data_IF_473973464659
#
_entry.id   IF_473973464659
#
_cell.length_a   1.000
_cell.length_b   1.000
_cell.length_c   1.000
_cell.angle_alpha   90.00
_cell.angle_beta   90.00
_cell.angle_gamma   90.00
#
_symmetry.space_group_name_H-M   'P 1'
#
loop_
_entity.id
_entity.type
_entity.pdbx_description
1 polymer ?
#
# COMPACT_ATOMS: atom_id res chain seq x y z
N UNK A 1 -13.29 16.56 1.73
CA UNK A 1 -11.85 16.30 1.90
C UNK A 1 -11.48 14.64 1.81
N UNK A 2 -11.35 14.41 0.53
CA UNK A 2 -11.15 13.03 0.50
C UNK A 2 -9.89 12.14 1.11
N UNK A 3 -10.19 11.03 2.04
CA UNK A 3 -9.74 10.76 3.05
C UNK A 3 -8.97 8.85 2.69
N UNK A 4 -7.69 9.09 2.93
CA UNK A 4 -7.06 7.83 2.49
C UNK A 4 -6.58 6.85 3.32
N UNK A 5 -6.70 5.20 3.75
CA UNK A 5 -6.24 4.93 4.63
C UNK A 5 -4.87 4.24 4.11
N UNK A 6 -4.03 4.57 4.59
CA UNK A 6 -2.62 3.62 4.33
C UNK A 6 -2.24 2.46 5.39
N UNK A 7 -2.67 1.21 4.89
CA UNK A 7 -2.16 0.05 5.43
C UNK A 7 -0.41 -0.23 5.26
N UNK A 8 0.16 -0.55 6.53
CA UNK A 8 1.49 -1.03 6.36
C UNK A 8 1.85 -2.12 6.63
N UNK A 9 2.20 -3.39 5.72
CA UNK A 9 2.80 -4.55 5.79
C UNK A 9 4.76 -4.00 6.32
N UNK A 10 5.31 -4.29 7.04
CA UNK A 10 6.60 -4.35 7.32
C UNK A 10 7.28 -5.48 8.57
N UNK A 11 8.41 -5.48 8.56
CA UNK A 11 9.50 -5.91 9.44
C UNK A 11 10.07 -5.29 9.92
N UNK A 12 11.18 -4.13 9.30
CA UNK A 12 11.77 -3.66 10.30
C UNK A 12 11.84 -2.31 9.95
N UNK A 13 10.53 -2.16 9.65
CA UNK A 13 9.90 -0.28 9.64
C UNK A 13 10.27 0.58 8.48
N UNK A 14 11.05 -0.06 7.59
CA UNK A 14 11.10 0.79 5.88
C UNK A 14 9.83 1.34 5.11
N UNK A 15 8.69 -0.05 5.20
CA UNK A 15 7.68 0.88 4.60
C UNK A 15 6.46 1.45 5.43
N UNK A 16 6.74 1.36 6.86
CA UNK A 16 6.40 2.53 7.36
C UNK A 16 6.63 3.84 7.13
N UNK A 17 8.34 3.70 7.74
CA UNK A 17 8.86 4.96 6.77
C UNK A 17 8.38 5.44 5.68
N UNK A 18 8.24 4.77 4.77
CA UNK A 18 7.58 5.15 3.51
C UNK A 18 6.09 5.47 3.61
N UNK A 19 5.39 4.86 3.85
CA UNK A 19 4.18 5.20 4.43
C UNK A 19 3.81 6.83 5.14
N UNK A 20 4.83 6.92 6.03
CA UNK A 20 4.29 8.15 7.13
C UNK A 20 4.98 9.28 6.20
N UNK A 21 6.11 8.89 5.01
CA UNK A 21 6.30 10.42 4.13
C UNK A 21 5.55 10.27 2.92
N UNK A 22 4.95 9.17 2.59
CA UNK A 22 3.42 9.36 1.41
C UNK A 22 2.58 9.96 1.78
N UNK A 23 2.33 9.37 3.35
CA UNK A 23 0.90 10.54 4.59
C UNK A 23 1.63 12.00 4.57
N UNK A 24 2.56 12.27 4.85
CA UNK A 24 3.03 13.75 5.10
C UNK A 24 2.44 14.66 3.67
N UNK A 25 2.83 14.12 2.56
CA UNK A 25 2.83 14.98 1.25
C UNK A 25 1.65 14.79 0.67
N UNK A 26 0.29 13.65 1.19
CA UNK A 26 -0.70 13.45 0.54
C UNK A 26 -1.52 14.76 1.91
N UNK A 27 -1.25 14.45 3.21
CA UNK A 27 -1.69 15.83 4.06
C UNK A 27 -1.75 17.55 3.20
N UNK A 28 -0.23 17.48 3.39
CA UNK A 28 -0.02 18.93 2.56
C UNK A 28 -0.77 19.10 1.61
N UNK A 29 -1.38 18.19 0.44
CA UNK A 29 -2.13 18.51 -0.46
C UNK A 29 -3.54 18.09 -0.31
N UNK A 30 -4.16 18.37 1.18
CA UNK A 30 -5.00 18.26 1.65
C UNK A 30 -5.88 17.11 1.11
N UNK A 31 -5.21 15.80 1.47
CA UNK A 31 -5.67 15.01 1.58
C UNK A 31 -6.31 14.44 3.15
N UNK A 32 -7.23 13.74 4.13
CA UNK A 32 -7.06 13.29 5.24
C UNK A 32 -6.19 11.83 5.35
N UNK A 33 -5.58 11.32 6.12
CA UNK A 33 -4.82 10.24 6.10
C UNK A 33 -4.76 9.61 7.51
N UNK A 34 -4.58 8.18 7.23
CA UNK A 34 -4.22 7.60 8.33
C UNK A 34 -3.55 6.79 8.00
N UNK A 35 -2.16 6.30 8.88
CA UNK A 35 -1.38 5.32 8.70
C UNK A 35 -1.39 4.03 10.14
N UNK A 36 -1.93 2.94 9.33
CA UNK A 36 -2.45 2.14 9.94
C UNK A 36 -1.31 1.06 9.93
N UNK A 37 -0.17 0.32 10.96
CA UNK A 37 0.19 -0.63 10.84
C UNK A 37 0.22 -1.84 11.56
N UNK A 38 -0.91 -1.74 11.92
CA UNK A 38 -1.79 -2.96 12.59
C UNK A 38 -2.74 -3.66 11.87
N UNK A 39 -3.32 -3.00 10.68
CA UNK A 39 -4.79 -2.87 9.93
C UNK A 39 -5.25 -4.52 10.61
N UNK A 40 -6.43 -4.74 9.88
CA UNK A 40 -7.37 -5.54 10.55
C UNK A 40 -7.83 -5.66 9.46
N UNK A 41 -8.45 -6.72 8.76
CA UNK A 41 -9.57 -7.10 7.36
C UNK A 41 -11.00 -6.13 7.64
N UNK A 42 -11.47 -5.42 9.06
CA UNK A 42 -12.61 -4.93 9.09
C UNK A 42 -12.12 -3.52 9.02
N UNK A 43 -10.79 -2.80 8.86
CA UNK A 43 -10.43 -1.64 8.54
C UNK A 43 -10.35 -1.17 7.25
N UNK A 44 -10.68 -2.12 6.67
CA UNK A 44 -11.08 -1.71 4.84
C UNK A 44 -12.19 -1.75 4.97
N UNK A 45 -12.79 -1.94 5.60
CA UNK A 45 -14.79 -1.91 5.57
C UNK A 45 -14.89 -0.60 6.23
N UNK A 46 -14.32 -0.17 6.80
CA UNK A 46 -14.77 0.94 8.20
C UNK A 46 -15.71 2.22 7.35
N UNK A 47 -14.77 2.33 6.37
CA UNK A 47 -15.61 3.70 5.27
C UNK A 47 -15.33 3.24 3.68
N UNK A 48 -16.86 3.26 2.88
CA UNK A 48 -16.76 2.84 1.74
C UNK A 48 -16.07 3.95 0.72
N UNK A 49 -16.06 5.20 1.15
CA UNK A 49 -15.37 6.39 0.51
C UNK A 49 -14.26 6.96 0.57
N UNK A 50 -13.37 6.49 1.70
CA UNK A 50 -11.89 6.52 2.04
C UNK A 50 -11.30 5.38 0.69
N UNK A 51 -10.06 6.04 -0.04
CA UNK A 51 -9.07 5.12 -0.87
C UNK A 51 -8.18 4.59 0.09
N UNK A 52 -8.13 3.39 -0.89
CA UNK A 52 -6.32 2.56 0.28
C UNK A 52 -5.61 2.29 -0.53
N UNK A 53 -4.60 2.61 0.48
CA UNK A 53 -2.75 2.77 0.07
C UNK A 53 -2.05 1.50 0.71
N UNK A 54 -1.73 0.97 -0.18
CA UNK A 54 -0.81 -0.34 0.20
C UNK A 54 0.21 0.51 0.91
N UNK A 55 1.34 -0.03 1.38
CA UNK A 55 2.87 -0.04 1.68
C UNK A 55 3.33 -0.84 2.37
N UNK A 56 3.74 -1.84 1.63
CA UNK A 56 3.90 -3.27 1.93
C UNK A 56 5.66 -3.39 1.75
N UNK A 57 6.77 -3.75 2.31
CA UNK A 57 7.98 -4.43 2.03
C UNK A 57 7.52 -5.88 2.26
N UNK A 58 8.08 -6.55 0.78
CA UNK A 58 8.21 -8.26 0.90
C UNK A 58 9.46 -8.54 1.88
N UNK A 59 9.09 -9.97 2.51
CA UNK A 59 10.12 -10.58 3.62
C UNK A 59 10.62 -11.74 3.37
N UNK A 60 11.55 -12.13 3.59
CA UNK A 60 12.44 -13.68 3.14
C UNK A 60 12.27 -13.68 1.39
N UNK A 61 12.10 -14.55 1.64
CA UNK A 61 12.03 -15.50 -0.60
C UNK A 61 10.69 -14.36 -1.30
N UNK A 62 9.88 -13.90 -0.67
CA UNK A 62 9.00 -13.23 -1.42
C UNK A 62 7.43 -13.10 -0.71
N UNK A 63 7.28 -13.59 0.78
CA UNK A 63 6.22 -13.50 1.62
C UNK A 63 6.04 -12.20 1.91
N UNK A 64 4.41 -12.55 2.51
CA UNK A 64 3.88 -10.70 2.66
C UNK A 64 4.53 -10.84 3.99
N UNK A 65 4.47 -9.79 4.98
CA UNK A 65 5.15 -9.45 6.48
C UNK A 65 3.60 -9.79 6.99
N UNK A 66 4.19 -10.52 8.31
CA UNK A 66 2.88 -11.19 9.22
C UNK A 66 2.13 -9.84 9.90
N UNK A 67 2.57 -8.95 9.72
CA UNK A 67 1.46 -7.91 10.29
C UNK A 67 -0.01 -7.21 9.51
N UNK A 68 0.44 -7.32 8.24
CA UNK A 68 -0.68 -7.50 7.35
C UNK A 68 -1.15 -8.59 6.53
N UNK A 69 -0.47 -9.71 7.21
CA UNK A 69 -0.93 -11.19 6.37
C UNK A 69 -2.06 -11.46 6.49
N UNK A 70 -3.28 -10.93 7.91
CA UNK A 70 -4.69 -11.63 7.74
C UNK A 70 -4.86 -10.44 7.35
N UNK A 71 -5.13 -9.50 6.90
CA UNK A 71 -5.59 -8.28 5.42
C UNK A 71 -5.38 -9.07 4.55
N UNK A 72 -4.47 -9.20 4.08
CA UNK A 72 -3.90 -10.18 2.67
C UNK A 72 -4.73 -11.51 2.47
N UNK A 73 -4.53 -12.41 3.90
CA UNK A 73 -5.22 -13.36 3.60
C UNK A 73 -6.91 -13.40 3.84
N UNK A 74 -7.71 -12.64 4.02
CA UNK A 74 -9.07 -11.86 3.75
C UNK A 74 -9.30 -11.62 2.37
N UNK A 75 -8.22 -10.72 1.70
CA UNK A 75 -8.54 -10.41 0.35
C UNK A 75 -8.51 -11.33 -0.76
N UNK A 76 -7.41 -12.57 -0.60
CA UNK A 76 -6.88 -13.43 -1.46
C UNK A 76 -8.21 -14.54 -1.35
N UNK A 77 -8.63 -14.94 0.32
CA UNK A 77 -9.95 -15.81 -0.02
C UNK A 77 -11.66 -14.92 -0.05
N UNK A 78 -11.15 -14.06 -0.78
CA UNK A 78 -12.42 -13.43 -1.40
C UNK A 78 -13.65 -13.09 -0.47
N UNK A 79 -12.84 -13.00 0.99
CA UNK A 79 -14.06 -12.35 2.28
C UNK A 79 -14.45 -10.91 2.46
N UNK A 80 -13.36 -9.70 1.14
CA UNK A 80 -14.12 -8.68 1.51
C UNK A 80 -14.54 -8.28 0.11
N UNK A 81 -15.82 -7.52 0.08
CA UNK A 81 -16.42 -6.99 -0.82
C UNK A 81 -15.60 -5.39 -0.98
N UNK A 82 -14.95 -5.02 -1.88
CA UNK A 82 -14.22 -3.67 -2.20
C UNK A 82 -15.08 -2.85 -3.26
N UNK A 83 -15.77 -3.38 -3.91
CA UNK A 83 -16.26 -2.94 -5.53
C UNK A 83 -16.52 -1.41 -5.22
N UNK A 84 -15.70 -1.03 -6.16
CA UNK A 84 -15.87 0.25 -6.36
C UNK A 84 -14.67 1.15 -5.68
N UNK A 85 -13.88 0.54 -4.54
CA UNK A 85 -13.35 1.44 -3.68
C UNK A 85 -11.85 1.28 -4.79
N UNK A 86 -11.48 2.64 -4.47
CA UNK A 86 -10.08 2.98 -5.40
C UNK A 86 -8.65 2.06 -4.38
N UNK A 87 -7.90 1.95 -4.95
CA UNK A 87 -6.49 1.85 -4.60
C UNK A 87 -5.60 2.23 -5.09
N UNK A 88 -3.97 2.20 -4.36
CA UNK A 88 -2.81 2.50 -5.16
C UNK A 88 -2.01 1.40 -3.96
N UNK A 89 -0.38 0.99 -4.56
CA UNK A 89 -0.13 -0.07 -3.64
C UNK A 89 1.56 0.62 -4.12
N UNK A 90 2.39 1.06 -3.10
CA UNK A 90 4.04 1.15 -2.67
C UNK A 90 4.44 -0.16 -2.16
N UNK A 91 4.84 -1.09 -3.23
CA UNK A 91 5.85 -2.67 -2.86
C UNK A 91 7.26 -1.88 -2.66
N UNK A 92 8.23 -1.94 -1.62
CA UNK A 92 9.54 -2.36 -1.32
C UNK A 92 10.16 -3.74 -1.46
N UNK A 93 11.20 -3.91 -2.40
CA UNK A 93 11.62 -5.21 -2.51
C UNK A 93 13.16 -4.83 -2.29
N UNK A 94 13.79 -6.13 -3.11
CA UNK A 94 15.58 -5.97 -2.68
C UNK A 94 15.43 -7.35 -4.21
N UNK A 95 16.47 -6.36 -4.91
CA UNK A 95 16.43 -7.81 -6.30
C UNK A 95 17.38 -8.31 -6.18
N UNK A 96 18.33 -8.57 -5.28
CA UNK A 96 19.32 -9.51 -4.68
C UNK A 96 18.62 -10.90 -3.97
N UNK A 97 16.68 -10.56 -3.60
CA UNK A 97 16.19 -11.68 -3.84
C UNK A 97 15.12 -12.03 -4.81
N UNK A 98 15.26 -13.81 -4.88
CA UNK A 98 14.45 -14.14 -5.93
C UNK A 98 12.99 -13.67 -6.46
N UNK A 99 12.12 -13.00 -5.58
CA UNK A 99 10.92 -12.53 -5.72
C UNK A 99 10.83 -11.51 -5.28
N UNK A 100 11.56 -10.29 -5.93
CA UNK A 100 11.07 -8.95 -6.24
C UNK A 100 9.95 -8.40 -5.62
N UNK A 101 9.62 -7.07 -4.67
CA UNK A 101 8.92 -7.07 -4.75
C UNK A 101 6.78 -7.69 -4.67
N UNK A 102 7.01 -8.88 -4.28
CA UNK A 102 5.82 -9.35 -4.71
C UNK A 102 4.92 -9.72 -3.58
N UNK A 103 5.66 -9.55 -2.66
CA UNK A 103 4.40 -9.18 -2.06
C UNK A 103 3.37 -7.94 -1.51
N UNK A 104 3.47 -6.60 -2.77
CA UNK A 104 2.80 -6.04 -3.21
C UNK A 104 1.93 -6.25 -4.61
N UNK A 105 2.45 -7.27 -5.12
CA UNK A 105 2.31 -7.51 -6.11
C UNK A 105 0.86 -8.82 -5.39
N UNK A 106 1.27 -9.84 -4.68
CA UNK A 106 0.22 -10.29 -4.37
C UNK A 106 -0.76 -9.19 -3.61
N UNK A 107 -0.87 -8.10 -3.18
CA UNK A 107 -1.47 -7.44 -2.84
C UNK A 107 -2.49 -6.89 -3.57
N UNK A 108 -2.00 -6.31 -4.43
CA UNK A 108 -2.46 -5.38 -5.67
C UNK A 108 -3.40 -6.81 -6.73
N UNK A 109 -3.10 -8.02 -6.74
CA UNK A 109 -4.42 -9.12 -6.92
C UNK A 109 -5.07 -9.04 -6.42
N UNK A 110 -5.24 -9.63 -4.93
CA UNK A 110 -6.14 -9.80 -4.13
C UNK A 110 -6.87 -8.33 -3.84
N UNK A 111 -6.59 -6.95 -3.79
CA UNK A 111 -7.06 -6.10 -3.85
C UNK A 111 -8.37 -6.14 -5.19
N UNK A 112 -7.65 -6.33 -6.79
CA UNK A 112 -8.43 -6.25 -7.68
C UNK A 112 -9.66 -7.67 -7.70
N UNK A 113 -9.00 -8.93 -7.06
CA UNK A 113 -10.38 -9.43 -7.32
C UNK A 113 -11.22 -9.69 -6.13
N UNK A 114 -11.23 -8.68 -5.48
CA UNK A 114 -12.25 -8.10 -4.58
C UNK A 114 -12.50 -6.78 -4.72
N UNK A 115 -13.25 -6.84 -6.22
CA UNK A 115 -13.99 -5.53 -6.88
C UNK A 115 -13.17 -4.25 -6.80
N UNK A 116 -11.72 -3.76 -6.21
CA UNK A 116 -11.36 -2.57 -6.14
C UNK A 116 -10.66 -2.23 -7.08
N UNK A 117 -10.34 -1.08 -7.77
CA UNK A 117 -10.04 -0.22 -8.93
C UNK A 117 -8.79 0.29 -8.57
N UNK A 118 -7.77 -0.18 -9.36
CA UNK A 118 -6.63 0.64 -9.42
C UNK A 118 -6.34 1.55 -9.89
N UNK A 119 -5.99 2.64 -9.01
CA UNK A 119 -5.34 4.15 -9.31
C UNK A 119 -3.97 4.18 -9.77
N UNK A 120 -3.52 4.41 -11.31
CA UNK A 120 -2.06 4.60 -11.92
C UNK A 120 -1.93 3.04 -11.18
N UNK A 121 0.12 3.06 -11.28
CA UNK A 121 0.70 2.07 -11.58
C UNK A 121 0.66 2.05 -10.34
N UNK A 122 1.66 1.09 -9.74
CA UNK A 122 1.90 0.40 -8.44
C UNK A 122 3.52 0.74 -8.24
N UNK A 123 3.96 1.54 -7.61
CA UNK A 123 5.46 1.67 -7.33
C UNK A 123 6.03 0.64 -6.51
N UNK A 124 7.47 0.16 -7.52
CA UNK A 124 8.01 -0.93 -6.92
C UNK A 124 9.53 0.24 -6.53
N UNK A 125 10.01 -0.39 -5.56
CA UNK A 125 11.13 0.40 -4.70
C UNK A 125 12.20 -0.34 -4.20
N UNK A 126 13.43 -0.82 -4.67
CA UNK A 126 14.17 -1.63 -4.92
C UNK A 126 15.76 -1.27 -3.92
N UNK A 127 15.51 -1.65 -2.85
CA UNK A 127 16.94 -1.31 -1.63
C UNK A 127 18.01 -1.25 -1.86
N UNK A 128 18.61 -2.02 -2.99
CA UNK A 128 19.61 -1.88 -3.87
C UNK A 128 20.36 -1.42 -4.25
N UNK A 129 18.87 -0.22 -4.92
CA UNK A 129 19.17 1.17 -5.55
C UNK A 129 18.62 2.18 -5.12
N UNK A 130 17.65 2.27 -4.39
CA UNK A 130 17.24 3.12 -3.62
C UNK A 130 17.52 3.50 -1.95
N UNK A 131 18.37 4.08 -2.02
CA UNK A 131 19.03 4.74 -0.08
C UNK A 131 17.81 5.45 0.38
N UNK A 132 16.89 6.11 -0.05
CA UNK A 132 15.94 6.74 0.35
C UNK A 132 14.76 6.54 -0.04
N UNK A 133 14.01 5.20 0.23
CA UNK A 133 12.54 4.63 0.07
C UNK A 133 11.47 5.48 0.06
N UNK A 134 11.77 6.40 1.22
CA UNK A 134 10.92 7.28 1.67
C UNK A 134 10.65 8.26 1.42
N UNK A 135 11.27 9.23 0.68
CA UNK A 135 11.41 10.19 -0.34
C UNK A 135 10.87 9.85 -1.84
N UNK A 136 11.00 8.32 -1.92
CA UNK A 136 10.35 8.18 -3.47
C UNK A 136 9.21 7.66 -3.09
N UNK A 137 8.84 7.53 -2.16
CA UNK A 137 7.51 7.14 -1.93
C UNK A 137 6.88 8.09 -1.87
N UNK A 138 7.17 9.35 -1.31
CA UNK A 138 7.03 10.45 -1.03
C UNK A 138 6.26 11.20 -2.41
N UNK A 139 7.63 11.16 -3.39
CA UNK A 139 7.26 12.11 -4.43
C UNK A 139 6.43 11.24 -5.70
N UNK A 140 5.90 10.04 -5.32
CA UNK A 140 4.89 8.98 -6.10
C UNK A 140 3.66 9.03 -5.72
N UNK A 141 3.63 9.52 -4.19
CA UNK A 141 2.09 10.16 -3.25
C UNK A 141 1.79 11.34 -3.83
N UNK A 142 2.60 12.21 -4.41
CA UNK A 142 2.08 13.76 -4.97
C UNK A 142 1.65 13.11 -6.25
N UNK A 143 2.34 12.48 -7.46
CA UNK A 143 1.91 12.36 -8.56
C UNK A 143 0.66 11.61 -8.71
N UNK A 144 0.62 10.18 -7.92
CA UNK A 144 -0.47 9.59 -7.55
C UNK A 144 -1.80 10.20 -7.00
N UNK A 145 -1.63 10.94 -6.55
CA UNK A 145 -3.07 11.99 -5.74
C UNK A 145 -3.29 13.01 -7.41
N UNK A 146 -2.81 13.26 -8.16
CA UNK A 146 -3.39 13.93 -9.23
C UNK A 146 -3.81 12.91 -10.15
N UNK A 147 -4.18 11.68 -10.19
CA UNK A 147 -4.84 10.57 -10.94
C UNK A 147 -5.85 10.15 -10.42
N UNK A 148 -5.89 10.72 -8.17
CA UNK A 148 -6.80 10.25 -8.06
C UNK A 148 -8.31 11.14 -7.86
N UNK A 149 -7.68 12.33 -8.84
CA UNK A 149 -8.85 13.85 -9.44
C UNK A 149 -9.46 13.49 -9.95
N UNK A 150 -9.38 12.52 -11.36
CA UNK A 150 -9.83 12.00 -12.29
C UNK A 150 -10.66 11.10 -12.20
#
# INVERSE_FOLDING_TARGET
>A
MDRIQIIVGTVNGSAWKAAQAAAAILQALGYGTEVNEEARPQDLLRDPTETILVCCSTTGDGDVPRNIYPVYAALDNEALDLCGRKYGVIALGDRGYPRFAHAGLLLEDALYRSGAMPVGNMLTIDAQVDERPHYTAARWAKDWSEALKC
#
